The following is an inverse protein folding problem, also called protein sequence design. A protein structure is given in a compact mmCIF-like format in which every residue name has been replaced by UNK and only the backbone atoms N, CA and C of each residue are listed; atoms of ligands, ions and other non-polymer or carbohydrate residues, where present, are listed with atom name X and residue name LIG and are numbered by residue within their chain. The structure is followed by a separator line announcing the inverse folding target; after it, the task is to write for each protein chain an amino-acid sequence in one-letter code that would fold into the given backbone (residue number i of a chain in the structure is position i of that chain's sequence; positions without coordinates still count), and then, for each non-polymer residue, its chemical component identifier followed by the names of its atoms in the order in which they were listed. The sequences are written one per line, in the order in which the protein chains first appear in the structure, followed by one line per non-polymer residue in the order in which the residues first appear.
data_IF_572418031710
#
_entry.id   IF_572418031710
#
_cell.length_a   1.000
_cell.length_b   1.000
_cell.length_c   1.000
_cell.angle_alpha   90.00
_cell.angle_beta   90.00
_cell.angle_gamma   90.00
#
_symmetry.space_group_name_H-M   'P 1'
#
loop_
_entity.id
_entity.type
_entity.pdbx_description
1 polymer ?
#
# COMPACT_ATOMS: atom_id res chain seq x y z
N UNK A 1 51.53 -36.23 -5.29
CA UNK A 1 51.96 -34.53 -6.02
C UNK A 1 52.33 -33.67 -5.11
N UNK A 2 53.94 -33.33 -4.70
CA UNK A 2 54.35 -32.72 -3.64
C UNK A 2 54.19 -31.28 -3.96
N UNK A 3 52.72 -31.01 -2.83
CA UNK A 3 52.46 -29.27 -3.08
C UNK A 3 53.57 -28.51 -2.53
N UNK A 4 53.51 -27.63 -3.73
CA UNK A 4 55.20 -26.23 -3.74
C UNK A 4 55.24 -25.85 -1.85
N UNK A 5 56.16 -25.53 -1.54
CA UNK A 5 56.34 -25.23 -0.13
C UNK A 5 55.86 -23.98 0.43
N UNK A 6 55.53 -23.00 -1.36
CA UNK A 6 55.50 -21.65 -1.29
C UNK A 6 53.89 -21.63 -1.30
N UNK A 7 52.96 -22.69 -1.94
CA UNK A 7 51.84 -22.52 -1.75
C UNK A 7 50.98 -22.81 -0.67
N UNK A 8 51.42 -24.22 0.27
CA UNK A 8 51.32 -23.91 1.83
C UNK A 8 51.82 -22.80 2.43
N UNK A 9 51.97 -21.88 2.63
CA UNK A 9 52.31 -20.41 3.08
C UNK A 9 51.49 -19.08 2.77
N UNK A 10 51.31 -19.51 1.35
CA UNK A 10 49.93 -18.86 0.92
C UNK A 10 48.83 -19.24 1.23
N UNK A 11 48.63 -20.57 1.39
CA UNK A 11 47.19 -20.91 2.24
C UNK A 11 46.85 -20.82 3.55
N UNK A 12 48.27 -20.69 4.60
CA UNK A 12 48.75 -19.96 5.96
C UNK A 12 48.15 -18.77 5.74
N UNK A 13 49.26 -17.71 5.19
CA UNK A 13 48.53 -16.49 5.32
C UNK A 13 47.25 -15.80 4.81
N UNK A 14 46.86 -16.96 4.59
CA UNK A 14 44.82 -16.76 4.03
C UNK A 14 44.16 -16.79 5.45
N UNK A 15 44.61 -17.72 6.24
CA UNK A 15 44.35 -17.37 7.57
C UNK A 15 42.83 -18.97 7.52
N UNK A 16 43.41 -19.90 6.16
CA UNK A 16 42.22 -20.77 6.23
C UNK A 16 42.57 -22.20 6.53
N UNK A 17 43.84 -22.43 6.77
CA UNK A 17 44.15 -23.23 7.69
C UNK A 17 44.26 -23.70 9.10
N UNK A 18 43.22 -24.48 10.16
CA UNK A 18 43.61 -24.39 11.80
C UNK A 18 45.01 -25.00 11.52
N UNK A 19 45.81 -24.73 13.11
CA UNK A 19 46.88 -24.94 13.87
C UNK A 19 47.36 -26.53 13.17
N UNK A 20 46.20 -27.43 13.05
CA UNK A 20 46.78 -28.70 12.62
C UNK A 20 47.00 -29.04 10.78
N UNK A 21 46.95 -27.90 10.54
CA UNK A 21 46.88 -28.20 8.99
C UNK A 21 45.08 -28.80 8.26
N UNK A 22 44.47 -28.44 8.67
CA UNK A 22 43.00 -29.48 8.25
C UNK A 22 42.39 -27.74 7.55
N UNK A 23 41.77 -28.07 6.38
CA UNK A 23 41.02 -26.59 5.67
C UNK A 23 39.88 -26.19 6.43
N UNK A 24 39.81 -24.85 7.11
CA UNK A 24 38.85 -24.83 7.59
C UNK A 24 37.64 -24.36 6.71
N UNK A 25 36.45 -26.04 6.36
CA UNK A 25 35.09 -26.18 5.75
C UNK A 25 34.64 -24.53 5.85
N UNK A 26 34.82 -23.35 5.50
CA UNK A 26 33.72 -22.41 5.56
C UNK A 26 32.40 -22.97 5.28
N UNK A 27 31.50 -23.01 6.62
CA UNK A 27 30.68 -23.27 6.61
C UNK A 27 29.38 -22.65 5.96
N UNK A 28 28.90 -23.23 4.52
CA UNK A 28 28.61 -22.60 3.72
C UNK A 28 26.87 -23.16 4.01
N UNK A 29 26.46 -21.83 4.32
CA UNK A 29 25.11 -21.69 5.23
C UNK A 29 24.60 -22.34 4.33
N UNK A 30 23.65 -23.17 4.50
CA UNK A 30 22.44 -24.09 3.04
C UNK A 30 20.84 -23.08 3.85
N UNK A 31 20.91 -22.02 4.27
CA UNK A 31 19.79 -21.17 4.89
C UNK A 31 19.80 -20.33 4.18
N UNK A 32 19.35 -20.53 2.90
CA UNK A 32 18.61 -19.47 2.10
C UNK A 32 17.91 -20.05 1.13
N UNK A 33 17.32 -21.25 1.38
CA UNK A 33 16.12 -21.81 0.48
C UNK A 33 15.36 -20.42 0.58
N UNK A 34 15.12 -19.80 -0.30
CA UNK A 34 14.30 -18.76 -0.50
C UNK A 34 12.48 -19.47 0.15
N UNK A 35 12.77 -18.56 1.47
CA UNK A 35 11.19 -18.84 1.88
C UNK A 35 10.22 -18.00 0.89
N UNK A 36 9.57 -18.06 0.48
CA UNK A 36 8.39 -17.06 -0.12
C UNK A 36 7.98 -16.41 0.66
N UNK A 37 8.45 -15.15 1.17
CA UNK A 37 8.23 -14.34 2.26
C UNK A 37 6.96 -13.47 1.49
N UNK A 38 5.67 -14.35 1.80
CA UNK A 38 4.62 -14.10 1.37
C UNK A 38 4.87 -12.54 2.36
N UNK A 39 4.28 -11.58 1.51
CA UNK A 39 4.03 -9.58 1.91
C UNK A 39 3.40 -10.05 3.67
N UNK A 40 4.43 -9.55 4.58
CA UNK A 40 3.69 -9.47 5.64
C UNK A 40 2.81 -8.15 6.07
N UNK A 41 1.68 -8.41 6.78
CA UNK A 41 0.66 -7.22 7.02
C UNK A 41 1.44 -6.04 7.10
N UNK A 42 2.49 -5.37 8.12
CA UNK A 42 3.20 -4.93 8.12
C UNK A 42 4.18 -4.42 7.02
N UNK A 43 4.82 -5.02 5.99
CA UNK A 43 5.33 -4.53 4.42
C UNK A 43 4.04 -4.21 3.94
N UNK A 44 2.76 -4.82 3.41
CA UNK A 44 1.93 -4.26 2.99
C UNK A 44 1.58 -2.80 3.48
N UNK A 45 1.19 -2.51 4.72
CA UNK A 45 0.50 -1.42 5.33
C UNK A 45 2.02 -0.28 4.98
N UNK A 46 3.22 -0.73 5.12
CA UNK A 46 4.08 0.14 4.33
C UNK A 46 3.93 0.78 3.10
N UNK A 47 3.81 -0.53 2.14
CA UNK A 47 3.48 -0.02 0.44
C UNK A 47 2.41 0.43 0.58
N UNK A 48 1.02 0.44 1.16
CA UNK A 48 0.22 1.10 1.15
C UNK A 48 0.15 3.21 1.44
N UNK A 49 1.05 2.81 2.65
CA UNK A 49 1.46 4.17 2.87
C UNK A 49 2.54 5.06 1.76
N UNK A 50 3.00 4.34 1.14
CA UNK A 50 3.99 4.93 -0.13
C UNK A 50 2.91 5.00 -1.30
N UNK A 51 1.87 4.35 -0.94
CA UNK A 51 1.36 4.75 -2.86
C UNK A 51 -0.10 5.95 -2.35
N UNK A 52 -0.40 5.69 -1.04
CA UNK A 52 -1.09 6.99 -0.23
C UNK A 52 -0.73 8.47 -0.64
N UNK A 53 0.61 8.34 -0.73
CA UNK A 53 1.88 9.40 -0.80
C UNK A 53 1.59 10.33 -2.15
N UNK A 54 0.89 9.35 -3.03
CA UNK A 54 0.82 9.70 -4.51
C UNK A 54 -0.69 10.23 -4.74
N UNK A 55 -1.79 9.81 -4.19
CA UNK A 55 -3.15 10.20 -4.40
C UNK A 55 -2.85 12.01 -3.92
N UNK A 56 -3.39 12.42 -5.05
CA UNK A 56 -3.54 14.17 -4.82
C UNK A 56 -4.45 14.50 -4.21
N UNK A 57 -4.58 14.70 -2.72
CA UNK A 57 -5.73 15.16 -1.63
C UNK A 57 -5.87 16.60 -2.29
N UNK A 58 -7.42 16.79 -2.15
CA UNK A 58 -7.41 17.87 -2.82
C UNK A 58 -7.59 19.49 -2.16
N UNK A 59 -7.24 20.14 -2.36
CA UNK A 59 -7.15 21.54 -1.70
C UNK A 59 -8.37 21.55 -0.70
N UNK A 60 -8.10 22.40 0.58
CA UNK A 60 -9.26 22.79 1.19
C UNK A 60 -10.20 23.56 0.30
N UNK A 61 -10.01 24.35 -0.63
CA UNK A 61 -10.67 25.00 -1.21
C UNK A 61 -11.43 24.29 -2.56
N UNK A 62 -10.52 23.21 -2.96
CA UNK A 62 -11.38 22.58 -4.12
C UNK A 62 -12.68 22.07 -3.41
N UNK A 63 -11.78 21.21 -2.01
CA UNK A 63 -13.36 20.55 -1.24
C UNK A 63 -14.62 21.37 -0.93
N UNK A 64 -14.24 22.77 -0.44
CA UNK A 64 -15.44 23.50 -0.41
C UNK A 64 -16.20 24.15 -1.33
N UNK A 65 -15.46 24.05 -2.57
CA UNK A 65 -16.19 24.55 -3.94
C UNK A 65 -17.34 23.34 -4.37
N UNK A 66 -16.75 22.32 -4.57
CA UNK A 66 -17.32 21.04 -5.04
C UNK A 66 -18.83 20.88 -3.23
N UNK A 67 -18.30 21.11 -2.35
CA UNK A 67 -19.59 20.88 -1.35
C UNK A 67 -20.35 21.90 -1.66
N UNK A 68 -20.37 23.33 -1.88
CA UNK A 68 -21.21 24.58 -2.41
C UNK A 68 -21.68 24.26 -3.60
N UNK A 69 -21.55 23.12 -4.48
CA UNK A 69 -22.08 23.06 -5.94
C UNK A 69 -23.13 21.89 -5.38
N UNK A 70 -22.54 21.19 -4.79
CA UNK A 70 -23.65 19.72 -3.95
C UNK A 70 -24.47 20.45 -3.28
N UNK A 71 -24.67 21.29 -2.13
CA UNK A 71 -25.40 21.76 -0.99
C UNK A 71 -26.83 22.50 -2.22
N UNK A 72 -26.19 23.40 -2.70
CA UNK A 72 -27.09 24.18 -3.62
C UNK A 72 -27.77 23.34 -4.86
N UNK A 73 -26.90 22.16 -5.38
CA UNK A 73 -27.94 21.20 -6.36
C UNK A 73 -28.93 20.58 -5.61
N UNK A 74 -28.71 19.93 -4.17
CA UNK A 74 -29.55 19.26 -3.00
C UNK A 74 -30.83 20.71 -2.95
N UNK A 75 -30.37 21.56 -3.04
CA UNK A 75 -31.36 22.72 -2.22
C UNK A 75 -32.10 22.54 -3.67
N UNK A 76 -32.26 22.89 -4.61
CA UNK A 76 -32.83 22.58 -5.76
C UNK A 76 -33.66 21.65 -6.38
N UNK A 77 -33.15 20.67 -5.90
CA UNK A 77 -33.66 19.54 -6.00
C UNK A 77 -34.80 18.97 -4.83
N UNK A 78 -34.57 19.76 -3.46
CA UNK A 78 -35.18 19.61 -2.10
C UNK A 78 -36.61 20.68 -2.80
N UNK A 79 -36.19 22.09 -3.16
CA UNK A 79 -37.51 22.79 -3.72
C UNK A 79 -38.64 22.28 -4.88
N UNK A 80 -37.90 21.81 -5.78
CA UNK A 80 -38.71 21.09 -6.84
C UNK A 80 -39.91 20.03 -6.35
N UNK A 81 -39.12 18.88 -6.07
CA UNK A 81 -39.67 17.69 -5.14
C UNK A 81 -40.60 18.64 -4.49
N UNK A 82 -40.59 19.05 -3.29
CA UNK A 82 -40.85 20.37 -2.41
C UNK A 82 -42.68 20.35 -3.38
N UNK A 83 -42.07 21.61 -4.06
CA UNK A 83 -43.39 22.33 -5.07
C UNK A 83 -44.13 20.94 -5.58
N UNK A 84 -43.30 20.13 -6.45
CA UNK A 84 -44.47 18.90 -7.38
C UNK A 84 -45.09 18.55 -5.99
N UNK A 85 -44.77 18.02 -5.24
CA UNK A 85 -45.79 17.31 -3.97
C UNK A 85 -46.63 18.18 -3.57
N UNK A 86 -46.39 19.38 -3.49
CA UNK A 86 -47.65 20.46 -2.82
C UNK A 86 -48.86 20.27 -3.97
N UNK A 87 -47.98 20.70 -4.83
CA UNK A 87 -49.12 20.83 -6.57
C UNK A 87 -50.20 19.40 -6.42
N UNK A 88 -49.36 18.15 -6.12
CA UNK A 88 -49.92 16.91 -6.46
C UNK A 88 -51.02 16.98 -4.78
N UNK A 89 -50.87 17.00 -4.05
CA UNK A 89 -51.01 16.95 -2.72
C UNK A 89 -52.83 17.94 -3.26
N UNK A 90 -52.57 19.09 -3.59
CA UNK A 90 -53.71 20.13 -3.97
C UNK A 90 -54.55 19.81 -5.22
N UNK A 91 -54.12 19.32 -6.08
CA UNK A 91 -54.80 18.50 -6.65
C UNK A 91 -55.54 17.42 -6.43
N UNK A 92 -55.00 16.41 -6.09
CA UNK A 92 -55.68 15.00 -5.39
C UNK A 92 -57.15 15.42 -4.14
N UNK A 93 -56.92 16.53 -3.51
CA UNK A 93 -57.36 16.81 -2.30
C UNK A 93 -58.95 17.11 -3.88
N UNK A 94 -58.92 18.13 -4.08
CA UNK A 94 -59.97 18.45 -4.98
C UNK A 94 -60.47 17.80 -5.88
N UNK A 95 -59.05 16.34 -6.65
CA UNK A 95 -60.12 15.61 -6.98
C UNK A 95 -61.14 14.58 -5.79
N UNK A 96 -60.88 14.42 -5.12
CA UNK A 96 -61.73 13.53 -4.18
C UNK A 96 -62.68 14.43 -3.68
N UNK A 97 -62.65 15.76 -3.19
CA UNK A 97 -63.73 16.39 -2.84
C UNK A 97 -64.50 17.28 -3.45
N UNK A 98 -64.21 16.66 -5.25
CA UNK A 98 -65.21 16.58 -5.96
C UNK A 98 -66.10 15.76 -6.22
#
# INVERSE_FOLDING_TARGET
MALNREQKRMLQRQGELGPDGEPLRTRRNPQSRAQHERTGPAQFAREVRSELRKVAWPTRSETINYSIITVVTLVVFTVLIFGLDWVFSELVLKLFNA
#
